data_IF_491058693764
#
_entry.id   IF_491058693764
#
_cell.length_a   1.000
_cell.length_b   1.000
_cell.length_c   1.000
_cell.angle_alpha   90.00
_cell.angle_beta   90.00
_cell.angle_gamma   90.00
#
_symmetry.space_group_name_H-M   'P 1'
#
loop_
_entity.id
_entity.type
_entity.pdbx_description
1 polymer ?
#
# COMPACT_ATOMS: atom_id res chain seq x y z
N UNK A 1 -40.94 34.66 2.75
CA UNK A 1 -40.73 34.76 4.46
C UNK A 1 -40.02 35.80 4.71
N UNK A 2 -40.74 36.55 5.57
CA UNK A 2 -40.22 37.94 6.48
C UNK A 2 -38.95 37.53 7.28
N UNK A 3 -38.21 38.18 7.33
CA UNK A 3 -37.14 37.65 8.50
C UNK A 3 -37.59 37.40 9.72
N UNK A 4 -38.05 37.16 10.21
CA UNK A 4 -38.48 37.23 11.55
C UNK A 4 -39.18 35.59 12.02
N UNK A 5 -40.15 34.91 10.43
CA UNK A 5 -40.70 34.49 10.66
C UNK A 5 -39.55 32.90 9.96
N UNK A 6 -38.06 33.23 9.78
CA UNK A 6 -37.17 32.39 9.78
C UNK A 6 -36.64 32.06 10.53
N UNK A 7 -36.52 33.06 11.70
CA UNK A 7 -35.97 33.14 12.85
C UNK A 7 -36.81 32.22 13.77
N UNK A 8 -37.97 32.14 13.78
CA UNK A 8 -38.78 31.26 14.51
C UNK A 8 -38.99 30.10 14.08
N UNK A 9 -38.77 29.91 12.70
CA UNK A 9 -39.20 28.65 11.56
C UNK A 9 -37.64 27.72 12.44
N UNK A 10 -36.69 28.38 12.72
CA UNK A 10 -35.11 27.82 12.98
C UNK A 10 -34.97 27.13 14.24
N UNK A 11 -35.73 28.15 15.32
CA UNK A 11 -35.86 28.19 16.70
C UNK A 11 -36.92 26.31 16.83
N UNK A 12 -38.34 27.02 16.35
CA UNK A 12 -38.95 25.63 16.27
C UNK A 12 -38.35 24.14 15.92
N UNK A 13 -37.66 24.50 14.71
CA UNK A 13 -37.12 22.99 14.33
C UNK A 13 -35.85 22.63 15.47
N UNK A 14 -34.89 23.35 15.95
CA UNK A 14 -34.11 23.33 16.79
C UNK A 14 -34.77 22.16 18.33
N UNK A 15 -35.98 23.34 18.61
CA UNK A 15 -36.49 22.63 19.61
C UNK A 15 -37.25 21.10 19.10
N UNK A 16 -37.80 20.89 17.76
CA UNK A 16 -38.21 19.79 17.30
C UNK A 16 -37.04 18.19 17.09
N UNK A 17 -35.83 18.87 17.55
CA UNK A 17 -34.56 17.78 17.35
C UNK A 17 -33.99 18.25 19.16
N UNK A 18 -34.97 18.66 20.05
CA UNK A 18 -34.35 18.55 21.35
C UNK A 18 -33.07 19.50 21.34
N UNK A 19 -33.01 20.59 20.76
CA UNK A 19 -31.92 21.27 20.91
C UNK A 19 -31.92 22.78 21.35
N UNK A 20 -31.19 23.10 21.75
CA UNK A 20 -30.74 24.40 22.05
C UNK A 20 -30.84 25.83 20.68
N UNK A 21 -30.91 26.49 20.90
CA UNK A 21 -30.95 27.72 19.91
C UNK A 21 -29.93 28.08 19.46
N UNK A 22 -28.48 27.74 20.46
CA UNK A 22 -27.26 27.65 20.20
C UNK A 22 -26.24 26.50 19.63
N UNK A 23 -27.18 25.76 19.23
CA UNK A 23 -26.72 24.07 18.81
C UNK A 23 -25.66 23.93 17.57
N UNK A 24 -25.00 23.69 17.67
CA UNK A 24 -23.86 23.18 16.92
C UNK A 24 -24.32 22.29 15.34
N UNK A 25 -23.24 22.55 14.37
CA UNK A 25 -23.89 21.55 13.66
C UNK A 25 -23.66 20.29 13.53
N UNK A 26 -22.41 19.74 14.41
CA UNK A 26 -22.40 18.24 14.58
C UNK A 26 -23.80 17.81 15.70
N UNK A 27 -24.13 18.41 17.01
CA UNK A 27 -25.22 18.27 17.61
C UNK A 27 -26.29 17.96 16.63
N UNK A 28 -26.71 19.09 15.83
CA UNK A 28 -28.27 19.03 14.72
C UNK A 28 -28.15 17.53 14.80
N UNK A 29 -26.90 16.90 13.75
CA UNK A 29 -26.41 15.91 13.24
C UNK A 29 -26.67 14.73 14.30
N UNK A 30 -25.85 14.70 15.43
CA UNK A 30 -26.51 13.53 16.19
C UNK A 30 -27.67 13.63 16.88
N UNK A 31 -28.07 14.69 17.09
CA UNK A 31 -29.62 14.47 17.32
C UNK A 31 -30.71 13.85 16.54
N UNK A 32 -30.33 14.28 14.97
CA UNK A 32 -31.52 13.86 13.88
C UNK A 32 -30.95 12.45 14.22
N UNK A 33 -29.26 11.87 13.91
CA UNK A 33 -29.23 10.22 13.87
C UNK A 33 -29.87 9.68 15.15
N UNK A 34 -29.85 10.03 16.54
CA UNK A 34 -30.53 9.82 17.01
C UNK A 34 -31.92 9.05 17.15
N UNK A 35 -32.97 10.19 16.94
CA UNK A 35 -34.38 10.30 16.82
C UNK A 35 -34.19 9.59 15.26
N UNK A 36 -33.64 9.64 14.62
CA UNK A 36 -34.34 8.59 13.36
C UNK A 36 -33.62 7.17 13.92
N UNK A 37 -32.87 7.03 14.11
CA UNK A 37 -32.62 5.54 14.76
C UNK A 37 -33.92 4.79 15.74
N UNK A 38 -34.11 5.93 16.73
CA UNK A 38 -35.37 5.37 17.64
C UNK A 38 -36.82 5.64 17.45
N UNK A 39 -37.29 6.34 16.54
CA UNK A 39 -38.33 6.63 15.73
C UNK A 39 -38.87 6.23 14.45
N UNK A 40 -37.75 5.56 13.82
CA UNK A 40 -38.02 4.28 12.55
C UNK A 40 -39.21 4.11 12.59
N UNK A 41 -40.02 3.95 11.80
CA UNK A 41 -41.14 3.02 11.51
C UNK A 41 -40.93 1.42 11.24
N UNK A 42 -39.54 0.85 11.01
CA UNK A 42 -39.07 -0.54 10.96
C UNK A 42 -39.24 -0.67 12.50
N UNK A 43 -39.20 0.36 13.02
CA UNK A 43 -38.83 -0.66 14.79
C UNK A 43 -39.80 -0.80 15.83
N UNK A 44 -39.73 -1.79 16.36
CA UNK A 44 -41.05 -2.32 16.84
C UNK A 44 -42.10 -1.33 18.21
N UNK A 45 -41.16 0.08 18.11
CA UNK A 45 -41.58 0.98 18.63
C UNK A 45 -41.60 2.46 18.04
N UNK A 46 -41.21 2.56 16.94
CA UNK A 46 -40.82 3.33 15.93
C UNK A 46 -42.38 4.43 15.82
N UNK A 47 -42.10 5.66 16.27
CA UNK A 47 -43.32 6.52 16.16
C UNK A 47 -43.21 7.51 14.86
N UNK A 48 -44.20 6.83 13.71
CA UNK A 48 -44.05 7.50 12.10
C UNK A 48 -44.21 8.62 12.29
N UNK A 49 -44.89 9.54 13.04
CA UNK A 49 -45.21 11.24 13.70
C UNK A 49 -44.08 11.82 14.30
N UNK A 50 -43.50 11.38 14.90
CA UNK A 50 -42.22 12.12 15.79
C UNK A 50 -41.23 11.94 14.54
N UNK A 51 -41.04 10.92 13.43
CA UNK A 51 -39.91 10.59 13.01
C UNK A 51 -40.46 11.72 11.89
N UNK A 52 -41.33 11.90 10.89
CA UNK A 52 -41.84 12.82 10.14
C UNK A 52 -41.86 14.02 10.61
N UNK A 53 -41.98 14.82 12.25
CA UNK A 53 -41.75 15.95 12.46
C UNK A 53 -39.86 16.09 12.73
N UNK A 54 -39.41 15.58 13.20
CA UNK A 54 -37.75 15.48 12.96
C UNK A 54 -37.16 15.46 11.90
N UNK A 55 -37.77 14.68 10.95
CA UNK A 55 -37.12 14.77 9.58
C UNK A 55 -37.40 16.54 9.27
N UNK A 56 -38.95 16.90 8.75
CA UNK A 56 -39.02 18.30 8.50
C UNK A 56 -38.29 19.36 9.07
N UNK A 57 -38.34 18.73 10.58
CA UNK A 57 -36.81 20.29 11.38
C UNK A 57 -35.36 19.92 10.31
N UNK A 58 -34.74 18.91 10.73
CA UNK A 58 -33.74 18.77 10.08
C UNK A 58 -33.27 18.96 8.74
N UNK A 59 -34.52 18.60 7.53
CA UNK A 59 -34.44 19.34 6.64
C UNK A 59 -34.28 20.69 6.35
N UNK A 60 -34.95 21.76 6.57
CA UNK A 60 -35.15 22.58 7.29
C UNK A 60 -34.09 23.65 7.45
N UNK A 61 -33.74 23.10 8.67
CA UNK A 61 -32.12 23.29 9.01
C UNK A 61 -30.77 23.31 8.19
N UNK A 62 -30.75 21.94 7.36
CA UNK A 62 -30.08 21.56 6.37
C UNK A 62 -30.11 22.42 5.32
N UNK A 63 -31.80 23.36 4.69
CA UNK A 63 -31.80 24.05 3.62
C UNK A 63 -30.85 25.63 4.10
N UNK A 64 -30.63 25.42 5.07
CA UNK A 64 -31.03 26.89 6.10
C UNK A 64 -29.00 26.69 6.62
N UNK A 65 -28.51 25.45 6.27
CA UNK A 65 -26.70 25.55 5.96
C UNK A 65 -26.53 25.37 7.39
N UNK A 66 -27.46 25.45 8.40
CA UNK A 66 -27.03 24.77 9.75
C UNK A 66 -25.94 23.08 10.35
N UNK A 67 -26.45 22.77 9.01
CA UNK A 67 -25.67 21.46 9.24
C UNK A 67 -24.98 20.87 8.55
N UNK A 68 -24.07 22.34 7.77
CA UNK A 68 -23.29 22.24 7.19
C UNK A 68 -21.85 21.02 7.86
N UNK A 69 -21.30 20.30 7.41
CA UNK A 69 -20.34 19.50 8.32
C UNK A 69 -18.97 20.14 8.49
N UNK A 70 -18.53 21.31 9.32
CA UNK A 70 -17.42 21.71 9.26
C UNK A 70 -16.41 20.72 9.09
N UNK A 71 -15.51 21.07 8.96
CA UNK A 71 -14.67 20.58 7.88
C UNK A 71 -13.67 19.68 8.86
N UNK A 72 -14.47 18.38 9.47
CA UNK A 72 -14.41 17.49 10.29
C UNK A 72 -12.87 16.65 9.45
N UNK A 73 -11.62 17.09 9.86
CA UNK A 73 -10.40 16.54 9.21
C UNK A 73 -10.38 15.07 10.00
N UNK A 74 -10.82 14.39 8.53
CA UNK A 74 -10.56 13.27 8.47
C UNK A 74 -8.89 12.86 8.69
N UNK A 75 -8.33 11.86 9.55
CA UNK A 75 -6.86 11.55 9.67
C UNK A 75 -6.28 11.64 8.23
N UNK A 76 -5.47 12.80 7.64
CA UNK A 76 -4.70 12.37 6.13
C UNK A 76 -3.98 10.96 6.56
N UNK A 77 -4.32 9.74 5.19
CA UNK A 77 -3.95 8.51 5.11
C UNK A 77 -2.20 9.48 4.91
N UNK A 78 -1.72 8.60 5.58
CA UNK A 78 -0.41 8.61 5.29
C UNK A 78 0.21 8.84 4.07
N UNK A 79 0.56 9.63 3.38
CA UNK A 79 1.15 9.33 2.00
C UNK A 79 2.67 8.55 1.98
N UNK A 80 2.15 7.45 1.29
CA UNK A 80 3.11 6.26 0.91
C UNK A 80 4.60 6.87 0.30
N UNK A 81 5.59 6.87 0.69
CA UNK A 81 6.74 7.22 0.24
C UNK A 81 7.80 6.00 -0.44
N UNK A 82 8.14 6.60 -1.43
CA UNK A 82 9.69 6.01 -2.02
C UNK A 82 10.61 5.44 -1.46
N UNK A 83 11.06 4.60 -0.76
CA UNK A 83 12.51 4.67 -0.08
C UNK A 83 13.32 3.47 -1.00
N UNK A 84 15.05 3.62 -0.64
CA UNK A 84 15.74 2.70 -1.31
C UNK A 84 16.74 2.54 -0.23
N UNK A 85 17.11 1.20 0.08
CA UNK A 85 18.04 0.82 1.02
C UNK A 85 19.27 0.28 0.62
N UNK A 86 20.34 0.88 0.73
CA UNK A 86 21.84 0.22 0.22
C UNK A 86 22.08 -1.43 1.26
N UNK A 87 22.13 -2.09 0.38
CA UNK A 87 22.22 -3.96 1.35
C UNK A 87 23.96 -3.57 2.00
N UNK A 88 23.73 -3.65 3.64
CA UNK A 88 24.96 -3.83 3.82
C UNK A 88 25.78 -5.12 3.46
N UNK A 89 26.88 -5.05 3.98
CA UNK A 89 28.16 -6.10 3.19
C UNK A 89 28.09 -7.22 3.58
N UNK A 90 27.40 -7.51 5.07
CA UNK A 90 27.15 -9.01 5.69
C UNK A 90 26.13 -9.72 4.77
N UNK A 91 24.97 -8.84 4.33
CA UNK A 91 23.84 -9.43 3.67
C UNK A 91 24.09 -9.86 2.43
N UNK A 92 25.18 -8.71 1.53
CA UNK A 92 25.55 -9.08 0.56
C UNK A 92 26.59 -10.35 0.29
N UNK A 93 27.31 -10.34 0.96
CA UNK A 93 28.27 -12.20 1.65
C UNK A 93 27.11 -13.02 1.85
N UNK A 94 26.40 -12.68 2.79
CA UNK A 94 25.05 -14.11 2.98
C UNK A 94 24.60 -14.48 1.43
N UNK A 95 24.17 -14.41 0.61
CA UNK A 95 23.83 -13.86 -0.81
C UNK A 95 24.93 -14.68 -1.63
N UNK A 96 26.06 -14.10 -1.28
CA UNK A 96 27.42 -14.75 -2.18
C UNK A 96 27.45 -16.07 -1.73
N UNK A 97 27.32 -16.49 -0.75
CA UNK A 97 27.74 -17.86 0.10
C UNK A 97 26.24 -18.86 -0.18
N UNK A 98 25.19 -18.17 -0.47
CA UNK A 98 24.13 -18.67 -1.15
C UNK A 98 24.21 -19.00 -2.39
N UNK A 99 24.63 -18.38 -2.95
CA UNK A 99 24.79 -18.72 -4.25
C UNK A 99 26.18 -19.71 -4.69
N UNK A 100 26.52 -19.59 -3.94
CA UNK A 100 27.72 -20.63 -4.05
C UNK A 100 27.82 -22.18 -3.50
N UNK A 101 26.51 -22.31 -2.53
CA UNK A 101 25.77 -23.28 -1.89
C UNK A 101 25.11 -23.91 -2.74
N UNK A 102 24.02 -23.08 -3.41
CA UNK A 102 22.81 -23.70 -4.19
C UNK A 102 23.61 -24.21 -5.72
N UNK A 103 23.53 -25.52 -5.48
CA UNK A 103 23.79 -26.11 -6.66
C UNK A 103 23.07 -25.91 -7.83
N UNK A 104 23.94 -25.90 -9.03
CA UNK A 104 23.33 -25.24 -10.07
C UNK A 104 22.03 -26.44 -10.77
N UNK A 105 21.35 -25.49 -10.78
CA UNK A 105 19.89 -26.87 -11.13
C UNK A 105 20.41 -26.77 -12.37
N UNK A 106 20.94 -27.70 -13.16
CA UNK A 106 21.15 -28.81 -14.11
C UNK A 106 20.27 -29.81 -14.04
N UNK A 107 19.13 -29.69 -14.62
CA UNK A 107 18.22 -31.25 -15.28
C UNK A 107 18.83 -32.03 -16.39
N UNK A 108 19.54 -31.89 -16.69
CA UNK A 108 20.13 -32.61 -18.15
C UNK A 108 21.64 -32.71 -17.76
N UNK A 109 22.45 -34.40 -17.73
CA UNK A 109 23.54 -34.49 -17.93
C UNK A 109 24.72 -34.18 -19.21
N UNK A 110 25.04 -32.96 -19.12
CA UNK A 110 26.11 -33.22 -20.06
C UNK A 110 27.42 -32.86 -19.42
N UNK A 111 28.51 -33.23 -19.48
CA UNK A 111 29.97 -33.05 -18.75
C UNK A 111 30.64 -32.04 -19.54
N UNK A 112 30.85 -30.98 -19.08
CA UNK A 112 32.18 -30.20 -19.37
C UNK A 112 32.87 -29.44 -18.41
N UNK A 113 34.08 -29.78 -18.31
CA UNK A 113 35.65 -29.17 -17.49
C UNK A 113 35.62 -28.00 -18.90
N UNK A 114 35.11 -26.72 -18.67
CA UNK A 114 35.10 -25.47 -19.19
C UNK A 114 34.01 -24.35 -18.71
N UNK A 115 33.51 -24.73 -17.92
CA UNK A 115 32.65 -23.59 -17.69
C UNK A 115 32.69 -23.18 -16.29
N UNK A 116 33.40 -23.01 -15.60
CA UNK A 116 33.67 -22.44 -14.51
C UNK A 116 33.88 -21.05 -14.61
N UNK A 117 34.06 -20.09 -15.62
CA UNK A 117 34.23 -19.12 -15.50
C UNK A 117 32.96 -18.09 -15.68
N UNK A 118 31.68 -18.53 -16.57
CA UNK A 118 30.48 -18.29 -17.26
C UNK A 118 29.52 -18.73 -16.31
N UNK A 119 29.82 -19.29 -15.51
CA UNK A 119 28.66 -19.73 -13.87
C UNK A 119 28.51 -18.37 -13.41
N UNK A 120 30.00 -17.59 -12.96
CA UNK A 120 30.06 -16.53 -11.75
C UNK A 120 29.86 -15.38 -12.57
N UNK A 121 29.65 -15.08 -13.74
CA UNK A 121 28.74 -14.28 -14.65
C UNK A 121 27.51 -14.16 -14.86
N UNK A 122 26.61 -15.07 -14.91
CA UNK A 122 25.63 -15.28 -14.66
C UNK A 122 25.04 -15.57 -12.86
N UNK A 123 25.54 -15.40 -12.04
CA UNK A 123 25.51 -14.75 -10.91
C UNK A 123 25.66 -13.32 -10.53
N UNK A 124 23.68 -13.22 -10.01
CA UNK A 124 23.85 -11.68 -9.68
C UNK A 124 23.24 -11.69 -8.12
N UNK A 125 23.76 -10.21 -7.60
CA UNK A 125 23.44 -10.11 -6.39
C UNK A 125 23.22 -8.70 -6.46
N UNK A 126 21.86 -8.12 -6.16
CA UNK A 126 21.66 -6.92 -5.45
C UNK A 126 22.77 -5.97 -4.44
N UNK A 127 22.93 -4.71 -5.40
CA UNK A 127 23.28 -4.06 -3.68
C UNK A 127 22.48 -2.76 -3.45
N UNK A 128 21.34 -2.42 -3.54
CA UNK A 128 20.18 -1.78 -3.49
C UNK A 128 18.57 -2.34 -3.15
N UNK A 129 17.69 -2.04 -2.52
CA UNK A 129 16.62 -2.37 -2.48
C UNK A 129 15.54 -0.93 -2.41
N UNK A 130 14.99 -1.06 -3.80
CA UNK A 130 13.84 0.34 -3.47
C UNK A 130 12.22 -0.36 -2.76
N UNK A 131 11.86 0.43 -2.16
CA UNK A 131 10.51 0.05 -1.69
C UNK A 131 9.58 1.21 -1.82
N UNK A 132 8.35 0.96 -2.04
CA UNK A 132 7.33 1.47 -2.46
C UNK A 132 5.88 0.92 -1.78
N UNK A 133 5.53 1.20 -0.96
CA UNK A 133 4.40 0.47 -0.06
C UNK A 133 4.79 -1.31 0.16
N UNK A 134 4.52 -1.99 -0.45
CA UNK A 134 4.62 -3.43 -0.45
C UNK A 134 4.98 -4.23 -1.59
N UNK A 135 5.55 -3.19 -2.54
CA UNK A 135 6.63 -3.66 -4.18
C UNK A 135 7.62 -3.49 -3.87
N UNK A 136 8.50 -4.13 -3.70
CA UNK A 136 9.99 -4.23 -3.79
C UNK A 136 10.88 -4.10 -4.95
N UNK A 137 11.59 -3.23 -5.35
CA UNK A 137 12.61 -3.64 -6.54
C UNK A 137 14.28 -3.49 -6.38
N UNK A 138 14.67 -4.74 -6.18
CA UNK A 138 16.16 -4.77 -6.20
C UNK A 138 17.38 -4.25 -7.71
N UNK A 139 17.61 -3.64 -7.15
CA UNK A 139 18.86 -2.78 -8.38
C UNK A 139 20.02 -4.10 -7.99
N UNK A 140 20.57 -4.06 -8.84
CA UNK A 140 21.64 -5.51 -9.54
C UNK A 140 22.50 -4.72 -10.70
N UNK A 141 23.58 -4.74 -10.20
CA UNK A 141 25.09 -3.57 -10.74
C UNK A 141 25.28 -4.37 -11.86
N UNK A 142 25.20 -6.02 -11.59
CA UNK A 142 25.44 -6.75 -13.42
C UNK A 142 24.69 -6.48 -14.36
N UNK A 143 25.08 -7.13 -15.26
CA UNK A 143 24.23 -7.14 -16.24
C UNK A 143 23.33 -8.55 -16.47
N UNK A 144 22.50 -8.49 -16.99
CA UNK A 144 21.80 -9.94 -17.50
C UNK A 144 22.79 -10.69 -18.56
N UNK A 145 22.60 -11.74 -18.47
CA UNK A 145 24.06 -13.16 -19.34
C UNK A 145 22.58 -13.57 -19.93
N UNK A 146 23.01 -13.90 -21.47
CA UNK A 146 22.29 -14.67 -22.44
C UNK A 146 22.19 -15.85 -21.93
N UNK A 147 20.96 -16.89 -21.57
CA UNK A 147 20.67 -18.42 -21.24
C UNK A 147 20.65 -17.84 -19.36
N UNK A 148 20.81 -19.11 -18.82
CA UNK A 148 20.53 -19.64 -17.44
C UNK A 148 21.06 -18.65 -16.55
N UNK A 149 20.34 -17.61 -15.69
CA UNK A 149 20.81 -16.59 -14.34
C UNK A 149 20.29 -16.83 -13.43
N UNK A 150 21.08 -16.73 -12.35
CA UNK A 150 20.36 -17.03 -10.70
C UNK A 150 20.87 -15.51 -9.90
N UNK A 151 19.80 -15.16 -9.27
CA UNK A 151 20.14 -14.32 -8.24
C UNK A 151 19.79 -14.41 -7.00
N UNK A 152 20.63 -14.19 -6.05
CA UNK A 152 20.49 -14.27 -4.61
C UNK A 152 19.72 -13.08 -4.11
N UNK A 153 18.44 -13.30 -3.80
CA UNK A 153 17.35 -11.71 -2.94
C UNK A 153 17.39 -12.36 -1.92
N UNK A 154 17.83 -10.72 -0.89
CA UNK A 154 17.40 -11.06 0.46
C UNK A 154 15.72 -10.88 0.21
N UNK A 155 15.01 -11.51 1.12
CA UNK A 155 13.09 -11.82 1.56
C UNK A 155 12.73 -10.89 1.78
N UNK A 156 13.37 -11.21 3.28
CA UNK A 156 12.81 -10.99 4.45
C UNK A 156 12.60 -9.43 4.91
N UNK A 157 12.47 -8.54 3.90
CA UNK A 157 12.48 -6.81 4.50
C UNK A 157 11.33 -6.62 4.80
N UNK A 158 10.15 -6.92 4.14
CA UNK A 158 8.88 -6.27 4.49
C UNK A 158 8.61 -7.73 5.92
N UNK A 159 9.34 -8.13 6.00
CA UNK A 159 9.01 -9.33 7.33
C UNK A 159 9.33 -9.04 8.64
N UNK A 160 8.26 -9.22 9.60
CA UNK A 160 9.38 -8.66 11.13
C UNK A 160 9.88 -9.63 12.07
N UNK A 161 10.90 -10.27 11.10
CA UNK A 161 11.72 -11.12 11.16
C UNK A 161 12.59 -10.32 11.66
N UNK A 162 13.93 -10.89 12.72
CA UNK A 162 15.10 -10.33 13.48
C UNK A 162 16.10 -10.07 12.75
N UNK A 163 16.48 -11.40 11.64
CA UNK A 163 17.36 -11.78 10.76
C UNK A 163 16.98 -11.70 9.05
N UNK A 164 17.65 -11.25 8.20
CA UNK A 164 17.90 -10.89 6.87
C UNK A 164 17.55 -12.51 6.28
N UNK A 165 16.16 -13.13 5.76
CA UNK A 165 16.40 -14.59 4.92
C UNK A 165 16.91 -14.51 3.50
N UNK A 166 17.39 -14.76 2.66
CA UNK A 166 17.75 -14.79 1.00
C UNK A 166 17.16 -15.77 0.91
N UNK A 167 17.17 -16.17 -0.78
CA UNK A 167 16.91 -17.21 -1.76
C UNK A 167 17.27 -16.99 -2.77
N UNK A 168 17.71 -17.67 -3.73
CA UNK A 168 18.31 -17.66 -4.45
C UNK A 168 16.90 -17.76 -5.84
N UNK A 169 16.28 -17.01 -7.05
CA UNK A 169 16.06 -17.41 -7.95
C UNK A 169 16.50 -17.29 -9.41
N UNK A 170 16.24 -18.56 -10.27
CA UNK A 170 16.80 -19.14 -11.43
C UNK A 170 15.73 -18.10 -12.84
N UNK A 171 16.24 -17.99 -13.60
CA UNK A 171 15.82 -17.64 -14.66
C UNK A 171 16.15 -17.88 -16.15
N UNK A 172 15.90 -17.77 -17.77
CA UNK A 172 16.61 -17.97 -18.43
C UNK A 172 16.35 -16.56 -18.93
N UNK A 173 17.26 -16.09 -19.52
CA UNK A 173 17.00 -14.94 -20.45
C UNK A 173 17.68 -15.49 -21.96
N UNK A 174 16.63 -14.46 -22.90
CA UNK A 174 17.61 -14.55 -25.11
C UNK A 174 18.34 -13.50 -24.83
N UNK A 175 18.61 -12.45 -24.38
CA UNK A 175 19.37 -11.31 -24.93
C UNK A 175 20.13 -11.10 -23.21
N UNK A 176 21.50 -10.26 -23.58
CA UNK A 176 21.97 -10.07 -22.61
C UNK A 176 22.17 -8.50 -22.43
N UNK A 177 22.68 -7.72 -21.46
CA UNK A 177 22.57 -6.71 -20.83
C UNK A 177 21.80 -5.74 -19.83
N UNK A 178 21.03 -4.17 -20.27
CA UNK A 178 20.11 -4.12 -19.26
C UNK A 178 18.86 -4.48 -19.47
N UNK A 179 18.27 -4.73 -17.95
CA UNK A 179 16.74 -5.87 -18.11
C UNK A 179 16.09 -5.68 -17.21
N UNK A 180 14.97 -5.68 -17.02
CA UNK A 180 14.02 -5.68 -15.86
C UNK A 180 12.98 -6.94 -15.75
N UNK A 181 13.16 -7.72 -14.49
CA UNK A 181 12.49 -9.29 -14.18
C UNK A 181 11.76 -8.69 -13.54
N UNK A 182 10.14 -8.92 -13.85
CA UNK A 182 9.07 -9.30 -12.78
C UNK A 182 9.17 -10.63 -12.37
N UNK A 183 9.04 -10.78 -11.05
CA UNK A 183 9.02 -12.14 -10.36
C UNK A 183 7.27 -12.29 -10.12
N UNK A 184 7.17 -13.32 -11.03
CA UNK A 184 5.86 -14.35 -10.63
C UNK A 184 5.61 -13.98 -9.64
N UNK A 185 3.81 -14.05 -9.54
CA UNK A 185 3.13 -13.61 -8.01
C UNK A 185 2.83 -15.36 -7.62
N UNK A 186 3.58 -16.18 -7.86
CA UNK A 186 3.34 -17.80 -6.88
C UNK A 186 4.80 -17.54 -6.27
N UNK A 187 5.72 -17.21 -6.94
CA UNK A 187 6.99 -17.31 -6.25
C UNK A 187 7.19 -16.02 -5.17
N UNK A 188 6.44 -14.74 -5.72
CA UNK A 188 6.30 -13.28 -4.93
C UNK A 188 5.83 -13.43 -3.39
N UNK A 189 4.50 -14.87 -3.44
CA UNK A 189 3.58 -15.20 -2.21
C UNK A 189 4.53 -16.19 -1.91
N UNK A 190 5.21 -16.66 -2.30
CA UNK A 190 5.78 -18.17 -1.32
C UNK A 190 6.67 -17.56 -0.55
N UNK A 191 8.05 -16.70 -1.78
CA UNK A 191 9.00 -16.22 -1.32
C UNK A 191 9.05 -14.91 -0.68
N UNK A 192 8.63 -13.83 -0.94
CA UNK A 192 8.98 -12.50 0.24
C UNK A 192 7.49 -12.67 0.84
N UNK A 193 7.71 -12.78 1.65
CA UNK A 193 6.54 -12.61 2.62
C UNK A 193 6.47 -11.02 2.83
N UNK A 194 5.18 -10.55 2.98
CA UNK A 194 4.17 -9.68 3.06
C UNK A 194 4.83 -8.43 1.60
N UNK A 195 5.13 -9.08 0.12
CA UNK A 195 5.23 -8.26 -0.89
C UNK A 195 4.02 -8.70 -1.53
N UNK A 196 3.98 -7.68 -2.33
CA UNK A 196 2.73 -7.81 -3.49
C UNK A 196 3.20 -7.91 -4.71
N UNK A 197 4.78 -7.54 -5.03
CA UNK A 197 5.47 -7.28 -6.62
C UNK A 197 6.49 -7.16 -5.89
N UNK A 198 7.51 -8.43 -7.01
CA UNK A 198 8.84 -8.07 -6.64
C UNK A 198 9.53 -7.84 -7.81
N UNK A 199 10.29 -6.73 -8.31
CA UNK A 199 10.96 -6.54 -9.45
C UNK A 199 12.57 -6.28 -9.40
N UNK A 200 13.38 -6.56 -10.63
CA UNK A 200 14.72 -6.85 -10.39
C UNK A 200 15.42 -6.10 -11.56
N UNK A 201 16.03 -5.09 -11.00
CA UNK A 201 16.48 -4.36 -12.87
C UNK A 201 17.85 -4.62 -12.81
N UNK A 202 18.44 -4.94 -13.55
CA UNK A 202 20.00 -5.27 -13.66
C UNK A 202 20.03 -4.14 -14.78
N UNK A 203 22.13 -4.01 -14.45
CA UNK A 203 22.67 -2.85 -14.74
C UNK A 203 22.27 -1.53 -14.49
N UNK A 204 22.07 -1.47 -12.93
CA UNK A 204 21.22 -0.59 -12.37
C UNK A 204 22.62 0.10 -11.61
N UNK A 205 22.57 1.08 -12.57
CA UNK A 205 23.32 2.50 -11.80
C UNK A 205 22.73 3.35 -10.66
N UNK A 206 23.51 4.05 -10.40
CA UNK A 206 22.99 5.18 -9.52
C UNK A 206 21.70 6.13 -9.64
N UNK A 207 21.77 6.59 -11.24
CA UNK A 207 21.15 7.54 -12.01
C UNK A 207 19.36 6.97 -11.96
N UNK A 208 19.53 5.26 -11.82
CA UNK A 208 18.27 4.27 -12.00
C UNK A 208 17.66 4.54 -10.66
N UNK A 209 18.69 4.64 -9.06
CA UNK A 209 18.16 4.65 -8.29
C UNK A 209 17.83 5.72 -7.73
N UNK A 210 18.43 7.16 -8.31
CA UNK A 210 17.65 8.25 -7.95
C UNK A 210 16.22 8.68 -8.25
N UNK A 211 16.30 8.07 -9.67
CA UNK A 211 14.87 8.18 -11.05
C UNK A 211 13.85 7.43 -10.03
N UNK A 212 14.42 6.37 -9.62
CA UNK A 212 13.69 5.69 -8.40
C UNK A 212 12.66 6.26 -6.96
N UNK A 213 13.76 7.08 -6.49
CA UNK A 213 13.43 7.74 -5.47
C UNK A 213 12.50 9.01 -5.91
N UNK A 214 12.95 10.04 -6.49
CA UNK A 214 12.09 11.18 -7.55
C UNK A 214 10.98 10.75 -8.18
N UNK A 215 10.56 9.73 -8.68
CA UNK A 215 9.18 9.73 -9.21
C UNK A 215 8.44 9.58 -8.15
N UNK A 216 7.40 10.55 -7.87
CA UNK A 216 6.76 10.57 -7.14
C UNK A 216 4.98 9.91 -7.30
#
# INVERSE_FOLDING_TARGET
MEPVDKIRARADALEALGLDQNAGSNEIRDAWRHIAFHAHPDHTQGDCSSFSRAKEAYDLLRREGMTAKGQSGKPRRPKLRKRVIELESTDIDACRVLLNTALSHNPDGAAADAEGQNVAEADHIPDAVGFFGRHLTYFVPTPVCEGANRVALPTSFLAAVRRMDTEVLSFQSKDSGAGEVMVPEAITASKFPGARSVRIKFDADQQMRDSFWLAS
#
